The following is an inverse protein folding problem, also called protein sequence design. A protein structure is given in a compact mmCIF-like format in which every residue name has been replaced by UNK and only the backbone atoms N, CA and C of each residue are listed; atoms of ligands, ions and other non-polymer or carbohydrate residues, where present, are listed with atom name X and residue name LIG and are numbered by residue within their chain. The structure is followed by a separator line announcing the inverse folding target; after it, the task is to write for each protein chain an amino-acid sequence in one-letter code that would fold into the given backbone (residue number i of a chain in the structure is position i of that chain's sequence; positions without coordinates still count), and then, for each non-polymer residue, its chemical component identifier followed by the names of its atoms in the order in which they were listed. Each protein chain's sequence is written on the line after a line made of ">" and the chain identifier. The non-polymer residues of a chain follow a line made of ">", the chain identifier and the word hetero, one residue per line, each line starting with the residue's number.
data_IF_145061813002
#
_entry.id   IF_145061813002
#
_cell.length_a   1.000
_cell.length_b   1.000
_cell.length_c   1.000
_cell.angle_alpha   90.00
_cell.angle_beta   90.00
_cell.angle_gamma   90.00
#
_symmetry.space_group_name_H-M   'P 1'
#
loop_
_entity.id
_entity.type
_entity.pdbx_description
1 polymer ?
#
# COMPACT_ATOMS: atom_id res chain seq x y z
N UNK A 1 -7.93 16.75 1.74
CA UNK A 1 -6.21 17.16 0.70
C UNK A 1 -6.36 16.31 -0.15
N UNK A 2 -5.94 17.07 -1.10
CA UNK A 2 -5.71 16.25 -2.68
C UNK A 2 -4.61 15.67 -2.85
N UNK A 3 -4.32 14.56 -3.89
CA UNK A 3 -3.22 13.58 -4.11
C UNK A 3 -2.34 14.85 -4.61
N UNK A 4 -2.31 15.42 -5.48
CA UNK A 4 -1.28 17.03 -5.91
C UNK A 4 -0.59 17.62 -5.09
N UNK A 5 -1.72 17.83 -3.88
CA UNK A 5 -1.31 18.45 -2.53
C UNK A 5 -0.42 17.98 -1.32
N UNK A 6 -0.71 16.52 -1.71
CA UNK A 6 0.34 15.16 -0.43
C UNK A 6 1.39 15.75 -1.52
N UNK A 7 1.75 15.02 -2.72
CA UNK A 7 2.49 15.04 -3.85
C UNK A 7 3.68 16.47 -3.41
N UNK A 8 3.11 17.50 -3.69
CA UNK A 8 3.79 18.31 -3.24
C UNK A 8 4.01 18.81 -1.44
N UNK A 9 3.77 18.35 -0.71
CA UNK A 9 3.97 18.07 0.61
C UNK A 9 5.00 17.25 1.11
N UNK A 10 5.35 16.45 0.10
CA UNK A 10 5.89 15.05 0.04
C UNK A 10 6.94 14.92 -0.57
N UNK A 11 7.04 16.17 -1.48
CA UNK A 11 8.22 16.27 -2.61
C UNK A 11 8.41 15.10 -3.53
N UNK A 12 7.48 14.26 -3.79
CA UNK A 12 7.69 12.96 -4.61
C UNK A 12 6.76 13.32 -5.64
N UNK A 13 6.09 12.46 -6.16
CA UNK A 13 5.33 11.75 -7.07
C UNK A 13 5.18 10.48 -7.23
N UNK A 14 3.50 10.31 -6.58
CA UNK A 14 3.10 9.08 -6.41
C UNK A 14 3.10 7.90 -7.55
N UNK A 15 2.71 6.89 -7.81
CA UNK A 15 2.87 5.87 -9.06
C UNK A 15 1.97 6.05 -10.32
N UNK A 16 2.09 5.81 -11.37
CA UNK A 16 1.14 5.91 -12.18
C UNK A 16 -0.41 5.43 -11.90
N UNK A 17 -0.13 4.11 -11.39
CA UNK A 17 -0.49 3.12 -10.83
C UNK A 17 -1.45 4.14 -10.15
N UNK A 18 -0.94 4.30 -8.96
CA UNK A 18 -2.36 5.11 -8.44
C UNK A 18 -2.65 6.17 -9.07
N UNK A 19 -2.22 6.95 -9.17
CA UNK A 19 -2.99 8.50 -10.09
C UNK A 19 -3.95 7.72 -11.21
N UNK A 20 -3.73 6.29 -11.89
CA UNK A 20 -5.12 6.35 -12.83
C UNK A 20 -6.11 5.45 -11.60
N UNK A 21 -6.00 5.06 -10.69
CA UNK A 21 -6.98 4.60 -9.65
C UNK A 21 -7.58 6.01 -8.97
N UNK A 22 -6.80 6.53 -8.41
CA UNK A 22 -7.08 8.23 -8.30
C UNK A 22 -8.15 8.93 -8.63
N UNK A 23 -7.58 9.05 -10.40
CA UNK A 23 -8.40 9.85 -11.33
C UNK A 23 -9.82 9.17 -11.26
N UNK A 24 -10.15 7.72 -11.81
CA UNK A 24 -11.42 7.24 -12.04
C UNK A 24 -12.61 7.60 -10.27
N UNK A 25 -11.53 8.42 -9.34
CA UNK A 25 -12.32 8.18 -8.16
C UNK A 25 -12.72 7.41 -7.15
N UNK A 26 -11.92 6.23 -7.24
CA UNK A 26 -12.22 5.14 -6.26
C UNK A 26 -11.51 5.27 -4.90
N UNK A 27 -10.29 6.13 -5.24
CA UNK A 27 -10.02 6.98 -3.66
C UNK A 27 -10.31 8.31 -3.05
N UNK A 28 -11.20 8.26 -3.46
CA UNK A 28 -11.87 9.70 -3.18
C UNK A 28 -11.88 9.78 -1.72
N UNK A 29 -12.66 8.88 -1.04
CA UNK A 29 -12.56 8.65 0.69
C UNK A 29 -11.16 9.48 1.24
N UNK A 30 -10.07 8.79 0.62
CA UNK A 30 -8.69 9.47 1.01
C UNK A 30 -8.63 10.85 1.24
N UNK A 31 -9.33 11.75 0.46
CA UNK A 31 -9.11 13.47 0.62
C UNK A 31 -9.81 13.82 2.15
N UNK A 32 -10.60 12.95 2.47
CA UNK A 32 -11.51 12.92 3.95
C UNK A 32 -10.73 13.16 5.20
N UNK A 33 -11.10 14.25 5.90
CA UNK A 33 -11.01 14.35 6.85
C UNK A 33 -11.21 13.23 8.07
N UNK A 34 -10.07 12.85 9.24
CA UNK A 34 -10.48 11.97 10.41
C UNK A 34 -12.10 12.05 10.89
N UNK A 35 -12.53 13.06 10.86
CA UNK A 35 -13.94 13.72 11.50
C UNK A 35 -15.21 13.38 10.10
N UNK A 36 -15.09 13.18 9.25
CA UNK A 36 -15.66 13.43 8.20
C UNK A 36 -15.41 11.37 7.68
N UNK A 37 -14.24 11.22 8.06
CA UNK A 37 -14.53 9.78 7.75
C UNK A 37 -14.85 8.76 8.61
N UNK A 38 -15.09 9.35 9.99
CA UNK A 38 -15.83 8.76 10.86
C UNK A 38 -17.43 8.68 10.30
N UNK A 39 -18.11 9.71 10.42
CA UNK A 39 -19.21 10.42 10.06
C UNK A 39 -19.71 9.68 8.33
N UNK A 40 -18.82 9.50 7.73
CA UNK A 40 -19.11 8.76 6.34
C UNK A 40 -18.57 7.31 5.81
N UNK A 41 -17.19 7.03 6.92
CA UNK A 41 -17.18 5.64 6.27
C UNK A 41 -18.10 4.50 6.03
N UNK A 42 -19.35 4.50 6.78
CA UNK A 42 -20.61 3.25 6.01
C UNK A 42 -20.05 3.10 4.48
N UNK A 43 -20.59 4.46 3.52
CA UNK A 43 -20.96 4.91 2.44
C UNK A 43 -19.54 4.13 1.54
N UNK A 44 -18.32 4.31 1.97
CA UNK A 44 -17.59 3.90 0.98
C UNK A 44 -16.94 2.36 1.58
N UNK A 45 -17.38 2.13 3.18
CA UNK A 45 -17.31 0.42 2.86
C UNK A 45 -18.27 -0.02 2.22
N UNK A 46 -19.56 0.68 1.71
CA UNK A 46 -20.70 0.03 0.90
C UNK A 46 -20.37 -0.03 -0.25
N UNK A 47 -19.48 0.63 -0.53
CA UNK A 47 -19.29 1.30 -1.89
C UNK A 47 -18.08 0.12 -3.08
N UNK A 48 -18.62 -0.93 -3.63
CA UNK A 48 -17.61 -2.09 -4.14
C UNK A 48 -16.77 -1.32 -5.27
N UNK A 49 -16.85 -0.25 -5.70
CA UNK A 49 -15.62 0.42 -6.65
C UNK A 49 -14.92 1.62 -5.15
N UNK A 50 -15.24 1.71 -4.06
CA UNK A 50 -14.04 2.06 -3.46
C UNK A 50 -12.68 1.26 -3.49
N UNK A 51 -12.01 2.09 -3.72
CA UNK A 51 -10.60 1.31 -3.83
C UNK A 51 -10.05 0.60 -2.45
N UNK A 52 -9.72 -0.29 -2.69
CA UNK A 52 -9.04 -1.26 -1.26
C UNK A 52 -10.27 -1.50 -0.59
N UNK A 53 -11.14 -1.23 -0.53
CA UNK A 53 -12.34 -1.56 0.12
C UNK A 53 -12.65 -3.17 0.58
N UNK A 54 -11.91 -3.89 0.88
CA UNK A 54 -11.57 -5.29 0.73
C UNK A 54 -11.07 -6.09 2.23
N UNK A 55 -11.07 -7.25 2.68
CA UNK A 55 -10.25 -7.87 3.51
C UNK A 55 -9.05 -8.04 3.46
N UNK A 56 -8.46 -7.18 2.61
CA UNK A 56 -6.95 -7.26 2.37
C UNK A 56 -6.09 -6.85 3.66
N UNK A 57 -4.63 -6.87 3.96
CA UNK A 57 -3.91 -6.74 5.13
C UNK A 57 -4.32 -4.83 5.12
N UNK A 58 -3.77 -4.02 3.69
CA UNK A 58 -3.56 -2.76 3.66
C UNK A 58 -5.09 -1.85 3.90
N UNK A 59 -4.73 -1.19 5.35
CA UNK A 59 -5.61 0.05 6.09
C UNK A 59 -4.20 0.73 5.15
N UNK A 60 -5.07 1.83 4.26
CA UNK A 60 -4.78 3.33 3.56
C UNK A 60 -4.67 4.13 4.45
N UNK A 61 -3.87 4.84 5.06
CA UNK A 61 -3.65 6.31 5.14
C UNK A 61 -4.62 7.39 4.34
N UNK A 62 -5.16 8.46 5.28
CA UNK A 62 -6.04 9.63 4.88
C UNK A 62 -5.16 10.21 4.46
N UNK A 63 -4.83 11.21 3.23
CA UNK A 63 -3.88 12.00 2.63
C UNK A 63 -3.55 13.44 4.17
N UNK A 64 -4.47 13.17 4.61
CA UNK A 64 -3.72 14.56 5.57
C UNK A 64 -3.29 13.66 7.05
N UNK A 65 -2.53 12.50 6.97
CA UNK A 65 -2.16 11.43 7.77
C UNK A 65 -0.82 11.00 7.42
N UNK A 66 -0.78 11.05 6.20
CA UNK A 66 0.37 10.92 5.44
C UNK A 66 1.76 11.15 6.07
N UNK A 67 1.43 12.56 6.52
CA UNK A 67 2.95 13.69 6.93
C UNK A 67 2.97 13.14 8.26
N UNK A 68 2.08 12.59 8.98
CA UNK A 68 2.15 11.98 10.49
C UNK A 68 2.70 10.57 10.89
N UNK A 69 2.66 10.01 9.61
CA UNK A 69 2.99 8.47 9.51
C UNK A 69 4.71 8.65 8.93
N UNK A 70 4.84 9.63 8.01
CA UNK A 70 6.25 10.21 7.68
C UNK A 70 7.33 10.26 9.34
N UNK A 71 6.52 11.46 9.99
CA UNK A 71 7.42 11.76 11.03
C UNK A 71 7.02 10.26 11.99
N UNK A 72 6.40 9.48 11.91
CA UNK A 72 6.62 7.77 13.36
C UNK A 72 7.81 7.07 12.04
N UNK A 73 7.53 6.90 10.66
CA UNK A 73 8.41 5.97 10.37
C UNK A 73 10.24 6.69 10.46
N UNK A 74 10.25 8.30 10.41
CA UNK A 74 11.54 8.65 10.67
C UNK A 74 12.17 8.44 12.06
N UNK A 75 10.92 8.37 13.24
CA UNK A 75 11.19 8.05 14.73
C UNK A 75 11.76 7.03 15.07
N UNK A 76 11.12 5.73 13.91
CA UNK A 76 11.48 4.28 14.07
C UNK A 76 13.12 4.31 13.56
N UNK A 77 13.18 4.89 11.96
CA UNK A 77 14.23 5.00 11.27
C UNK A 77 15.45 5.52 12.64
N UNK A 78 15.51 6.33 13.22
CA UNK A 78 16.24 6.73 14.44
C UNK A 78 16.29 6.09 15.05
N UNK A 79 15.76 5.08 16.14
CA UNK A 79 16.03 3.88 16.49
C UNK A 79 17.13 2.84 15.88
N UNK A 80 16.57 2.70 14.37
CA UNK A 80 17.62 1.72 13.88
C UNK A 80 19.15 2.51 14.09
N UNK A 81 19.03 3.78 13.85
CA UNK A 81 20.38 4.57 14.13
C UNK A 81 21.32 3.87 15.19
N UNK A 82 20.26 4.57 16.15
CA UNK A 82 20.91 4.56 17.43
C UNK A 82 20.87 3.05 17.91
N UNK A 83 20.55 2.21 18.01
CA UNK A 83 20.49 0.91 18.22
C UNK A 83 21.17 -0.26 17.63
N UNK A 84 20.77 -0.07 16.61
CA UNK A 84 21.82 -1.18 15.07
C UNK A 84 22.97 -0.52 14.48
N UNK A 85 23.15 0.82 14.75
CA UNK A 85 24.41 1.56 13.91
C UNK A 85 23.83 1.63 12.23
N UNK A 86 22.49 1.06 11.95
CA UNK A 86 22.37 1.29 10.63
C UNK A 86 21.61 2.50 10.32
N UNK A 87 21.95 3.21 9.22
CA UNK A 87 20.97 4.06 8.49
C UNK A 87 20.05 3.97 7.27
N UNK A 88 19.49 5.13 6.93
CA UNK A 88 18.80 4.62 5.70
C UNK A 88 19.88 5.39 5.08
N UNK A 89 20.16 4.25 3.48
CA UNK A 89 20.88 4.76 2.25
C UNK A 89 20.85 5.87 1.60
N UNK A 90 21.54 6.61 1.46
CA UNK A 90 21.72 7.85 1.00
C UNK A 90 21.03 7.61 -0.77
N UNK A 91 19.96 8.71 -1.17
CA UNK A 91 19.29 8.61 -2.38
C UNK A 91 17.94 7.76 -1.78
N UNK A 92 18.14 7.28 -0.61
CA UNK A 92 16.51 6.28 -0.56
C UNK A 92 15.85 7.18 -0.04
N UNK A 93 14.26 7.73 -0.63
CA UNK A 93 13.26 8.19 -0.01
C UNK A 93 12.18 6.75 0.48
N UNK A 94 11.70 6.82 1.36
CA UNK A 94 10.16 6.62 1.97
C UNK A 94 9.08 7.26 2.48
N UNK A 95 8.37 6.99 1.95
CA UNK A 95 6.64 7.72 1.82
C UNK A 95 5.82 6.81 2.40
N UNK A 96 5.21 6.70 3.67
CA UNK A 96 4.14 5.75 4.07
C UNK A 96 2.75 6.36 3.20
N UNK A 97 1.95 5.22 3.13
CA UNK A 97 1.09 5.58 2.13
C UNK A 97 -0.51 4.57 3.09
N UNK A 98 0.08 3.43 3.64
CA UNK A 98 -1.05 2.82 3.87
C UNK A 98 -0.08 2.24 5.24
N UNK A 99 -0.74 0.96 5.75
CA UNK A 99 -0.40 0.01 7.48
C UNK A 99 -1.21 -1.21 7.28
N UNK A 100 -0.91 -2.48 7.89
CA UNK A 100 -1.24 -2.94 8.45
C UNK A 100 -2.31 -2.71 9.77
N UNK A 101 -3.42 -3.71 10.48
CA UNK A 101 -3.64 -3.62 11.62
C UNK A 101 -2.85 -4.14 12.49
N UNK A 102 -1.96 -4.58 12.30
CA UNK A 102 -0.60 -4.96 13.62
C UNK A 102 0.34 -3.63 13.58
N UNK A 103 -0.17 -2.09 12.49
CA UNK A 103 0.92 -1.12 12.68
C UNK A 103 2.11 -0.97 11.76
N UNK A 104 2.79 -2.07 11.20
CA UNK A 104 4.10 -2.35 9.84
C UNK A 104 3.17 -1.01 8.67
N UNK A 105 3.94 -0.62 8.25
CA UNK A 105 3.82 0.74 7.45
C UNK A 105 3.95 -0.20 5.85
N UNK A 106 2.93 0.24 5.18
CA UNK A 106 3.31 0.34 3.87
C UNK A 106 3.80 1.41 3.07
N UNK A 107 4.46 1.12 2.04
CA UNK A 107 5.86 2.44 2.20
C UNK A 107 6.05 2.26 0.60
N UNK A 108 6.22 3.54 -0.01
CA UNK A 108 6.50 3.50 -1.10
C UNK A 108 8.28 3.86 -1.40
N UNK A 109 8.43 2.87 -1.80
CA UNK A 109 10.54 3.16 -1.59
C UNK A 109 10.76 3.82 -2.95
N UNK A 110 11.66 4.85 -3.10
CA UNK A 110 12.10 5.25 -4.09
C UNK A 110 13.69 5.11 -4.02
N UNK A 111 14.47 4.60 -4.80
CA UNK A 111 15.88 4.65 -5.25
C UNK A 111 16.35 5.30 -6.35
N UNK A 112 17.25 5.66 -6.53
CA UNK A 112 18.06 6.44 -7.81
C UNK A 112 18.22 4.96 -8.51
N UNK A 113 17.34 5.72 -9.76
CA UNK A 113 18.01 4.62 -11.06
C UNK A 113 16.14 4.27 -11.64
N UNK A 114 15.48 3.69 -10.62
CA UNK A 114 13.87 3.47 -10.48
C UNK A 114 12.98 4.92 -11.10
N UNK A 115 12.64 4.22 -12.38
CA UNK A 115 11.04 5.37 -12.72
C UNK A 115 10.01 5.01 -11.98
N UNK A 116 9.61 4.08 -11.07
CA UNK A 116 8.48 3.96 -10.53
C UNK A 116 9.18 3.41 -9.05
N UNK A 117 7.99 4.14 -7.99
CA UNK A 117 9.03 3.16 -7.10
C UNK A 117 8.36 1.58 -6.39
N UNK A 118 9.15 1.08 -5.64
CA UNK A 118 8.23 -0.40 -5.18
C UNK A 118 7.50 -0.13 -3.71
N UNK A 119 6.69 -0.74 -3.60
CA UNK A 119 6.47 -1.05 -2.49
C UNK A 119 6.83 -1.79 -1.08
N UNK A 120 7.09 -1.25 -0.01
CA UNK A 120 7.82 -2.23 1.46
C UNK A 120 6.73 -2.24 2.34
N UNK A 121 6.59 -2.94 2.92
CA UNK A 121 5.85 -3.19 4.19
C UNK A 121 7.06 -2.60 5.22
N UNK A 122 7.51 -1.45 6.25
CA UNK A 122 8.57 -1.40 7.29
C UNK A 122 7.91 -1.96 8.77
N UNK A 123 8.45 -2.37 9.59
CA UNK A 123 8.13 -3.26 10.51
C UNK A 123 8.12 -2.04 11.83
N UNK A 124 7.09 -1.94 11.92
CA UNK A 124 6.85 -1.25 13.13
C UNK A 124 7.08 -1.09 14.68
N UNK A 125 7.61 -2.68 15.25
CA UNK A 125 7.98 -3.01 16.25
C UNK A 125 9.24 -3.94 16.32
N UNK A 126 9.55 -4.36 15.35
CA UNK A 126 10.78 -4.87 15.23
C UNK A 126 12.00 -4.46 14.47
N UNK A 127 13.24 -4.72 14.35
CA UNK A 127 13.86 -4.63 13.57
C UNK A 127 14.67 -5.35 12.43
N UNK A 128 13.57 -5.86 11.70
CA UNK A 128 13.93 -6.69 10.31
C UNK A 128 14.00 -5.92 9.74
N UNK A 129 14.70 -6.04 8.32
CA UNK A 129 14.69 -5.48 6.94
C UNK A 129 13.01 -5.72 7.00
N UNK A 130 13.04 -4.39 6.00
CA UNK A 130 11.29 -4.24 5.41
C UNK A 130 11.37 -5.13 4.42
N UNK A 131 10.14 -5.68 3.92
CA UNK A 131 9.63 -6.61 2.58
C UNK A 131 9.32 -5.81 1.65
N UNK A 132 9.66 -6.20 0.79
CA UNK A 132 8.97 -5.80 -0.71
C UNK A 132 7.80 -6.69 -1.26
N UNK A 133 7.02 -5.50 -1.01
CA UNK A 133 5.19 -5.90 -0.93
C UNK A 133 5.03 -5.32 -2.47
N UNK A 134 5.98 -5.35 -3.52
CA UNK A 134 5.99 -5.50 -4.69
C UNK A 134 6.45 -4.52 -5.69
N UNK A 135 7.48 -4.66 -6.55
CA UNK A 135 8.47 -4.37 -7.14
C UNK A 135 7.46 -2.77 -7.76
N UNK A 136 6.71 -2.51 -7.88
CA UNK A 136 5.48 -1.43 -8.35
C UNK A 136 3.77 -1.39 -7.43
N UNK A 137 3.48 0.00 -7.50
CA UNK A 137 2.00 -0.11 -6.99
C UNK A 137 1.36 -1.59 -7.85
N UNK A 138 1.11 -1.55 -8.96
CA UNK A 138 0.43 -2.52 -9.67
C UNK A 138 0.50 -3.92 -9.28
N UNK A 139 1.70 -4.51 -8.74
CA UNK A 139 2.35 -5.87 -8.26
C UNK A 139 2.00 -5.89 -6.67
N UNK A 140 1.65 -4.60 -5.88
CA UNK A 140 1.56 -4.38 -4.45
C UNK A 140 -0.68 -3.86 -4.76
N UNK A 141 -1.23 -3.76 -5.65
CA UNK A 141 -2.51 -3.68 -5.81
C UNK A 141 -2.59 -5.67 -5.92
N UNK A 142 -2.07 -6.21 -6.80
CA UNK A 142 -2.17 -7.66 -6.73
C UNK A 142 -1.72 -8.70 -5.39
N UNK A 143 -0.81 -8.14 -5.14
CA UNK A 143 -1.15 -8.95 -3.98
C UNK A 143 -1.90 -8.68 -2.62
N UNK A 144 -2.51 -7.20 -2.26
CA UNK A 144 -3.74 -7.23 -1.95
C UNK A 144 -5.05 -7.88 -2.46
N UNK A 145 -4.63 -8.12 -3.75
CA UNK A 145 -5.81 -8.67 -4.05
C UNK A 145 -5.93 -10.79 -3.49
N UNK A 146 -4.38 -11.34 -3.38
CA UNK A 146 -4.45 -12.44 -3.05
C UNK A 146 -4.49 -12.62 -1.70
N UNK A 147 -4.31 -11.47 -0.88
CA UNK A 147 -4.14 -11.43 0.74
C UNK A 147 -5.85 -11.63 0.75
N UNK A 148 -6.49 -10.40 0.30
CA UNK A 148 -8.15 -10.59 0.49
C UNK A 148 -8.69 -12.06 0.53
N UNK A 149 -8.17 -12.48 -0.66
CA UNK A 149 -8.44 -13.89 -0.90
C UNK A 149 -8.25 -15.00 0.24
N UNK A 150 -7.25 -14.64 0.91
CA UNK A 150 -7.01 -15.52 2.00
C UNK A 150 -7.56 -15.38 3.02
N UNK A 151 -7.72 -14.25 3.37
CA UNK A 151 -8.91 -13.65 4.76
C UNK A 151 -10.02 -14.21 4.27
N UNK A 152 -10.26 -14.80 3.34
CA UNK A 152 -11.84 -15.42 3.17
C UNK A 152 -12.46 -14.27 2.37
N UNK A 153 -12.40 -13.17 1.67
CA UNK A 153 -13.01 -12.16 0.94
C UNK A 153 -13.57 -13.52 0.06
N UNK A 154 -14.82 -12.84 -0.25
CA UNK A 154 -15.63 -13.41 -1.82
C UNK A 154 -14.94 -13.07 -2.80
N UNK A 155 -14.29 -13.28 -3.47
CA UNK A 155 -13.69 -13.40 -4.73
C UNK A 155 -14.86 -13.18 -5.83
N UNK A 156 -15.51 -14.00 -5.55
CA UNK A 156 -17.04 -13.47 -6.79
C UNK A 156 -17.61 -12.18 -6.29
N UNK A 157 -17.90 -12.15 -5.29
CA UNK A 157 -18.29 -10.76 -5.29
C UNK A 157 -17.86 -9.17 -5.44
N UNK A 158 -19.19 -8.13 -5.03
CA UNK A 158 -18.84 -6.77 -5.95
C UNK A 158 -17.58 -6.15 -5.83
N UNK A 159 -17.23 -6.43 -4.18
CA UNK A 159 -15.72 -5.74 -4.16
C UNK A 159 -14.85 -6.31 -4.81
N UNK A 160 -14.49 -7.10 -4.39
CA UNK A 160 -13.09 -7.90 -5.08
C UNK A 160 -13.33 -7.86 -6.76
N UNK A 161 -14.70 -7.89 -7.63
CA UNK A 161 -14.56 -8.06 -8.58
C UNK A 161 -14.12 -6.37 -9.30
N UNK A 162 -15.12 -5.56 -8.54
CA UNK A 162 -14.39 -4.33 -9.12
C UNK A 162 -13.25 -3.71 -9.00
N UNK A 163 -12.69 -4.64 -7.61
CA UNK A 163 -11.05 -4.22 -7.37
C UNK A 163 -10.50 -5.00 -8.28
N UNK A 164 -10.29 -5.78 -9.36
CA UNK A 164 -9.99 -6.71 -10.08
C UNK A 164 -9.92 -5.20 -11.63
N UNK A 165 -10.56 -4.49 -11.77
CA UNK A 165 -10.42 -3.53 -12.57
C UNK A 165 -9.49 -2.57 -12.52
N UNK A 166 -8.69 -2.52 -11.37
CA UNK A 166 -7.65 -1.49 -11.11
C UNK A 166 -6.07 -1.97 -11.54
N UNK A 167 -6.39 -3.42 -11.53
CA UNK A 167 -4.87 -4.17 -12.12
C UNK A 167 -4.92 -3.74 -13.33
N UNK A 168 -3.60 -3.88 -13.47
CA UNK A 168 -2.76 -3.37 -15.00
C UNK A 168 -3.39 -4.78 -15.89
N UNK A 169 -3.41 -4.81 -17.43
CA UNK A 169 -3.43 -6.06 -18.15
C UNK A 169 -2.54 -7.41 -17.57
N UNK A 170 -1.32 -6.17 -16.93
CA UNK A 170 -0.43 -7.76 -16.31
C UNK A 170 -0.60 -8.66 -15.19
N UNK A 171 -1.47 -7.70 -14.38
CA UNK A 171 -2.09 -8.62 -13.40
C UNK A 171 -3.32 -9.15 -12.99
N UNK A 172 -3.96 -8.41 -14.15
CA UNK A 172 -5.43 -8.80 -13.53
C UNK A 172 -6.05 -10.38 -14.76
N UNK A 173 -5.51 -10.99 -15.36
CA UNK A 173 -5.57 -12.58 -15.96
C UNK A 173 -5.36 -13.49 -15.16
N UNK A 174 -4.32 -12.61 -13.24
CA UNK A 174 -3.66 -13.81 -12.73
C UNK A 174 -5.01 -13.97 -11.92
N UNK A 175 -5.78 -12.85 -11.39
CA UNK A 175 -6.72 -12.64 -10.90
C UNK A 175 -8.25 -13.39 -11.02
N UNK A 176 -8.68 -13.12 -12.49
CA UNK A 176 -9.67 -12.51 -13.00
C UNK A 176 -10.38 -14.60 -13.26
N UNK A 177 -11.49 -14.88 -12.84
CA UNK A 177 -11.61 -16.02 -12.77
C UNK A 177 -11.19 -17.38 -11.98
N UNK A 178 -10.45 -16.94 -11.45
CA UNK A 178 -9.40 -17.76 -10.49
C UNK A 178 -10.31 -17.75 -8.73
N UNK A 179 -10.43 -19.16 -8.48
CA UNK A 179 -10.87 -19.57 -6.63
C UNK A 179 -9.81 -18.92 -5.90
N UNK A 180 -10.55 -19.04 -4.89
CA UNK A 180 -10.48 -18.64 -3.30
C UNK A 180 -8.40 -19.23 -3.21
N UNK A 181 -9.19 -20.51 -3.68
CA UNK A 181 -7.60 -21.64 -3.60
C UNK A 181 -6.74 -21.36 -4.36
N UNK A 182 -6.90 -20.90 -5.61
CA UNK A 182 -5.75 -20.53 -7.02
C UNK A 182 -5.25 -19.44 -6.06
N UNK A 183 -5.71 -18.70 -5.92
CA UNK A 183 -5.28 -17.10 -5.49
C UNK A 183 -4.49 -17.22 -4.05
N UNK A 184 -4.98 -17.57 -3.24
CA UNK A 184 -4.37 -18.10 -1.39
C UNK A 184 -3.28 -19.50 -2.14
N UNK A 185 -2.93 -20.38 -3.09
CA UNK A 185 -1.93 -21.48 -3.48
C UNK A 185 -0.98 -20.34 -3.89
N UNK A 186 -1.08 -19.31 -5.00
CA UNK A 186 -0.26 -18.48 -5.24
C UNK A 186 0.28 -17.69 -4.22
N UNK A 187 -0.38 -16.82 -3.28
CA UNK A 187 0.37 -16.03 -2.55
C UNK A 187 1.27 -17.25 -1.73
N UNK A 188 1.19 -17.98 -1.29
CA UNK A 188 1.91 -19.34 -0.63
C UNK A 188 2.90 -19.32 -1.03
N UNK A 189 2.82 -19.70 -2.66
CA UNK A 189 4.28 -19.62 -3.58
C UNK A 189 5.15 -18.46 -3.81
N UNK A 190 4.72 -17.72 -3.54
CA UNK A 190 5.00 -15.83 -3.13
C UNK A 190 6.48 -16.20 -2.36
N UNK A 191 7.70 -15.53 -2.83
CA UNK A 191 9.01 -15.81 -1.89
C UNK A 191 9.51 -13.94 -2.07
N UNK A 192 8.56 -13.35 -0.90
CA UNK A 192 9.33 -11.70 -0.40
C UNK A 192 10.31 -11.91 -0.26
N UNK A 193 11.24 -10.63 -0.77
CA UNK A 193 12.30 -10.40 -0.31
C UNK A 193 12.71 -9.39 0.45
N UNK A 194 13.59 -9.16 1.11
CA UNK A 194 13.67 -7.93 1.93
C UNK A 194 14.83 -6.76 1.05
N UNK A 195 14.24 -5.18 1.68
CA UNK A 195 14.25 -4.50 0.62
C UNK A 195 15.62 -3.86 1.51
N UNK A 196 16.81 -3.85 0.52
CA UNK A 196 18.38 -3.35 1.10
C UNK A 196 17.96 -1.81 1.11
N UNK A 197 17.67 -1.41 2.40
CA UNK A 197 17.61 -0.08 2.25
C UNK A 197 18.74 0.60 3.44
N UNK A 198 19.54 -0.49 3.77
CA UNK A 198 20.20 0.16 5.24
C UNK A 198 22.21 0.18 4.52
N UNK A 199 22.77 0.97 5.23
CA UNK A 199 23.92 1.03 5.44
C UNK A 199 24.83 1.26 6.74
#
# INVERSE_FOLDING_TARGET
>A
MTLSELERQQEIRFPQAFHRIYDCGAMKWLELSQGERKARIREYISDSKAFLMLDGACEMYLFEEVQSAAEELAKLASWMEEDKKLRIRSGVRIVPFGHEGGGDMYCLLYTDGNAEPAVILYPHDSYEAPTVYGHDFDEFVYIQMLLAAENEEDVEGEHFTENIRYLSDRYRPLVEGKSADELTDTLYAMNFQHADIWE
#
